data_IF_641364162322
#
_entry.id   IF_641364162322
#
_cell.length_a   1.000
_cell.length_b   1.000
_cell.length_c   1.000
_cell.angle_alpha   90.00
_cell.angle_beta   90.00
_cell.angle_gamma   90.00
#
_symmetry.space_group_name_H-M   'P 1'
#
loop_
_entity.id
_entity.type
_entity.pdbx_description
1 polymer ?
#
# COMPACT_ATOMS: atom_id res chain seq x y z
N UNK A 1 12.17 -12.67 13.94
CA UNK A 1 12.19 -11.08 14.62
C UNK A 1 11.08 -11.14 15.59
N UNK A 2 10.49 -12.01 16.93
CA UNK A 2 9.92 -11.90 17.75
C UNK A 2 10.20 -10.84 18.93
N UNK A 3 9.82 -9.68 18.66
CA UNK A 3 10.07 -9.08 19.91
C UNK A 3 9.72 -9.33 21.01
N UNK A 4 9.02 -10.22 21.35
CA UNK A 4 8.35 -10.72 22.81
C UNK A 4 9.69 -11.87 23.53
N UNK A 5 10.46 -12.14 21.87
CA UNK A 5 11.16 -13.54 22.40
C UNK A 5 12.66 -12.36 23.22
N UNK A 6 12.99 -13.10 24.69
CA UNK A 6 14.10 -12.11 25.25
C UNK A 6 15.35 -12.64 24.20
N UNK A 7 15.69 -13.86 23.78
CA UNK A 7 16.59 -14.22 22.45
C UNK A 7 17.12 -13.01 21.37
N UNK A 8 16.13 -12.96 20.92
CA UNK A 8 15.45 -12.57 19.54
C UNK A 8 16.31 -10.78 19.75
N UNK A 9 15.67 -10.18 20.92
CA UNK A 9 16.05 -8.97 21.55
C UNK A 9 17.64 -8.66 22.09
N UNK A 10 18.12 -9.79 22.49
CA UNK A 10 19.77 -10.27 22.82
C UNK A 10 20.56 -9.85 21.59
N UNK A 11 19.98 -10.43 20.45
CA UNK A 11 20.38 -10.89 18.99
C UNK A 11 20.60 -9.49 18.36
N UNK A 12 19.19 -8.31 18.97
CA UNK A 12 19.69 -7.47 18.04
C UNK A 12 20.88 -6.71 18.89
N UNK A 13 20.22 -6.26 20.31
CA UNK A 13 20.91 -5.36 21.26
C UNK A 13 22.47 -5.90 20.60
N UNK A 14 23.00 -6.57 20.54
CA UNK A 14 24.27 -7.30 19.98
C UNK A 14 24.48 -6.71 18.85
N UNK A 15 24.20 -6.90 17.90
CA UNK A 15 24.31 -6.74 16.56
C UNK A 15 24.65 -5.28 16.16
N UNK A 16 23.35 -4.37 16.81
CA UNK A 16 23.39 -3.14 17.07
C UNK A 16 24.89 -2.42 17.94
N UNK A 17 25.52 -2.89 19.02
CA UNK A 17 26.59 -2.65 19.47
C UNK A 17 28.06 -3.04 18.39
N UNK A 18 27.98 -4.10 17.86
CA UNK A 18 29.34 -4.46 17.04
C UNK A 18 29.32 -3.28 15.43
N UNK A 19 27.86 -2.61 15.34
CA UNK A 19 27.86 -1.90 14.03
C UNK A 19 28.24 -0.47 14.83
N UNK A 20 28.12 -0.13 16.12
CA UNK A 20 28.24 1.22 16.41
C UNK A 20 29.44 1.50 17.06
N UNK A 21 30.89 0.21 17.68
CA UNK A 21 31.84 0.32 18.17
C UNK A 21 33.29 -0.29 17.31
N UNK A 22 33.76 0.27 16.32
CA UNK A 22 34.69 -0.01 15.58
C UNK A 22 35.78 -0.70 16.62
N UNK A 23 36.03 -2.14 16.72
CA UNK A 23 37.06 -2.27 17.49
C UNK A 23 37.28 -3.41 18.40
N UNK A 24 35.88 -3.56 18.69
CA UNK A 24 35.33 -4.35 19.96
C UNK A 24 34.94 -5.62 19.67
N UNK A 25 35.23 -6.57 18.93
CA UNK A 25 34.58 -7.82 18.72
C UNK A 25 34.60 -8.71 19.81
N UNK A 26 33.36 -8.84 20.81
CA UNK A 26 33.26 -9.56 21.95
C UNK A 26 32.06 -10.92 20.98
N UNK A 27 32.30 -11.96 21.22
CA UNK A 27 31.36 -12.91 21.23
C UNK A 27 29.65 -13.12 21.74
N UNK A 28 28.95 -13.41 20.78
CA UNK A 28 27.30 -13.21 21.74
C UNK A 28 27.31 -13.87 22.98
N UNK A 29 28.33 -14.92 23.33
CA UNK A 29 28.18 -15.87 24.28
C UNK A 29 28.76 -15.00 25.50
N UNK A 30 29.51 -14.18 25.41
CA UNK A 30 30.00 -13.02 26.32
C UNK A 30 29.66 -11.73 26.37
N UNK A 31 28.65 -10.97 25.57
CA UNK A 31 27.74 -10.12 25.39
C UNK A 31 26.23 -10.62 26.36
N UNK A 32 25.46 -11.58 26.02
CA UNK A 32 24.92 -12.03 26.96
C UNK A 32 25.14 -12.35 28.68
N UNK A 33 26.25 -12.19 29.01
CA UNK A 33 27.04 -12.00 30.36
C UNK A 33 26.92 -10.72 30.46
N UNK A 34 27.34 -9.80 29.95
CA UNK A 34 26.89 -8.01 30.24
C UNK A 34 25.61 -7.78 30.22
N UNK A 35 24.77 -8.52 29.80
CA UNK A 35 23.12 -8.15 30.12
C UNK A 35 22.66 -8.19 31.03
N UNK A 36 23.64 -9.00 32.32
CA UNK A 36 23.28 -8.58 33.06
C UNK A 36 23.21 -7.59 34.08
N UNK A 37 23.80 -6.62 33.15
CA UNK A 37 23.37 -5.40 34.17
C UNK A 37 22.40 -4.25 33.41
N UNK A 38 22.12 -4.12 33.91
CA UNK A 38 20.28 -3.54 33.76
C UNK A 38 20.98 -2.32 33.32
N UNK A 39 22.05 -1.54 33.99
CA UNK A 39 21.87 0.00 33.78
C UNK A 39 22.56 0.00 32.06
N UNK A 40 23.69 -0.99 31.94
CA UNK A 40 23.95 -1.13 30.60
C UNK A 40 23.16 -1.26 29.19
N UNK A 41 22.18 -2.27 29.48
CA UNK A 41 20.89 -2.78 28.92
C UNK A 41 20.19 -1.60 28.33
N UNK A 42 19.98 -0.94 29.81
CA UNK A 42 18.93 0.62 29.54
C UNK A 42 19.58 1.51 28.60
N UNK A 43 21.13 1.82 28.65
CA UNK A 43 21.78 2.63 27.81
C UNK A 43 21.65 2.29 26.31
N UNK A 44 21.86 1.11 26.16
CA UNK A 44 21.86 0.48 24.42
C UNK A 44 20.48 0.89 24.39
N UNK A 45 19.60 0.28 25.01
CA UNK A 45 17.74 0.52 24.26
C UNK A 45 17.51 1.89 24.25
N UNK A 46 18.02 2.76 25.08
CA UNK A 46 17.61 4.52 24.82
C UNK A 46 18.58 4.93 23.70
N UNK A 47 19.94 4.37 23.22
CA UNK A 47 20.65 4.81 21.60
C UNK A 47 19.99 4.14 20.71
N UNK A 48 19.13 2.69 20.61
CA UNK A 48 18.33 2.18 19.71
C UNK A 48 17.13 2.90 19.30
N UNK A 49 16.17 3.08 20.59
CA UNK A 49 15.24 3.90 20.27
C UNK A 49 15.26 5.23 19.73
N UNK A 50 16.63 5.84 20.13
CA UNK A 50 17.34 7.29 19.57
C UNK A 50 17.05 6.88 18.16
N UNK A 51 17.31 6.01 17.58
CA UNK A 51 18.21 5.40 16.29
C UNK A 51 17.32 5.30 15.14
N UNK A 52 16.20 4.67 15.96
CA UNK A 52 14.79 4.38 15.40
C UNK A 52 13.61 5.60 14.82
N UNK A 53 13.89 6.08 16.48
CA UNK A 53 13.39 7.87 15.99
C UNK A 53 13.56 8.36 15.17
N UNK A 54 14.79 8.35 14.86
CA UNK A 54 16.01 9.18 13.51
C UNK A 54 14.97 8.50 12.03
N UNK A 55 15.71 7.46 11.65
CA UNK A 55 15.21 6.65 11.51
C UNK A 55 13.77 6.67 10.82
N UNK A 56 12.38 6.64 11.54
CA UNK A 56 11.15 6.87 11.70
C UNK A 56 10.48 8.52 11.13
N UNK A 57 11.57 9.43 11.04
CA UNK A 57 11.38 10.40 10.29
C UNK A 57 11.50 10.33 8.69
N UNK A 58 12.19 9.58 8.24
CA UNK A 58 12.77 9.50 6.65
C UNK A 58 11.77 8.26 6.12
N UNK A 59 10.43 7.27 7.25
CA UNK A 59 10.17 6.51 6.68
C UNK A 59 8.47 7.24 6.28
N UNK A 60 8.12 7.04 5.07
CA UNK A 60 6.80 7.59 4.72
C UNK A 60 6.23 7.02 5.53
N UNK A 61 4.99 8.24 5.66
CA UNK A 61 4.11 7.24 6.91
C UNK A 61 2.91 6.87 6.10
N UNK A 62 3.43 5.37 6.07
CA UNK A 62 2.34 4.27 5.32
C UNK A 62 1.08 5.09 6.01
N UNK A 63 0.62 5.58 5.09
CA UNK A 63 -1.17 5.48 5.80
C UNK A 63 -1.46 4.11 5.80
N UNK A 64 -2.13 3.49 6.58
CA UNK A 64 -2.69 2.62 6.02
C UNK A 64 -3.96 1.68 5.26
N UNK A 65 -2.75 2.02 4.28
CA UNK A 65 -3.92 1.20 2.55
C UNK A 65 -4.46 0.23 3.35
N UNK A 66 -5.71 0.21 3.61
CA UNK A 66 -6.54 -1.41 3.55
C UNK A 66 -6.06 -2.25 3.38
N UNK A 67 -5.49 -3.07 4.33
CA UNK A 67 -5.58 -4.76 3.59
C UNK A 67 -5.79 -5.21 2.07
N UNK A 68 -4.56 -4.97 1.66
CA UNK A 68 -4.57 -5.94 0.60
C UNK A 68 -4.31 -7.38 1.49
N UNK A 69 -5.67 -8.33 0.46
CA UNK A 69 -5.95 -9.39 0.88
C UNK A 69 -5.00 -10.41 0.86
N UNK A 70 -4.23 -10.51 1.90
CA UNK A 70 -3.01 -11.54 1.87
C UNK A 70 -4.20 -12.81 2.89
N UNK A 71 -5.25 -13.21 1.63
CA UNK A 71 -5.37 -14.67 1.86
C UNK A 71 -4.12 -15.68 1.05
N UNK A 72 -2.91 -15.58 1.08
CA UNK A 72 -1.87 -16.01 0.74
C UNK A 72 -0.66 -16.27 1.87
N UNK A 73 -0.37 -17.56 1.67
CA UNK A 73 1.16 -17.78 2.25
C UNK A 73 2.11 -16.70 2.92
N UNK A 74 2.68 -15.94 3.88
CA UNK A 74 3.61 -15.69 3.79
C UNK A 74 4.60 -15.34 2.60
N UNK A 75 4.49 -15.01 1.57
CA UNK A 75 5.87 -14.92 0.47
C UNK A 75 6.68 -14.85 0.89
N UNK A 76 8.09 -15.40 1.15
CA UNK A 76 9.31 -15.70 1.34
C UNK A 76 9.99 -13.88 0.45
N UNK A 77 10.72 -13.69 0.87
CA UNK A 77 11.75 -12.46 0.19
C UNK A 77 12.32 -12.59 -1.41
N UNK A 78 12.44 -14.21 -1.24
CA UNK A 78 13.32 -15.01 -2.18
C UNK A 78 12.10 -15.13 -3.50
N UNK A 79 10.69 -14.73 -3.42
CA UNK A 79 9.87 -15.10 -4.14
C UNK A 79 9.46 -13.83 -4.74
N UNK A 80 9.36 -13.03 -4.36
CA UNK A 80 9.66 -11.28 -4.33
C UNK A 80 10.77 -10.99 -5.36
N UNK A 81 11.67 -11.18 -4.55
CA UNK A 81 12.83 -10.73 -5.65
C UNK A 81 13.13 -11.95 -7.18
N UNK A 82 12.60 -12.76 -7.13
CA UNK A 82 12.66 -13.81 -8.33
C UNK A 82 11.14 -13.03 -8.94
N UNK A 83 10.08 -12.80 -8.84
CA UNK A 83 9.06 -11.76 -9.65
C UNK A 83 9.60 -11.16 -9.99
N UNK A 84 10.64 -10.26 -9.37
CA UNK A 84 11.40 -8.86 -9.60
C UNK A 84 12.17 -9.06 -10.93
N UNK A 85 13.17 -9.86 -10.77
CA UNK A 85 14.15 -10.24 -11.42
C UNK A 85 13.36 -11.00 -13.01
N UNK A 86 12.28 -12.00 -12.65
CA UNK A 86 11.28 -12.39 -14.27
C UNK A 86 10.55 -11.07 -14.55
N UNK A 87 10.37 -9.86 -14.17
CA UNK A 87 10.16 -8.77 -14.33
C UNK A 87 11.03 -8.11 -15.52
N UNK A 88 12.56 -7.90 -15.38
CA UNK A 88 13.17 -7.34 -15.90
C UNK A 88 14.59 -6.82 -14.83
N UNK A 89 14.32 -6.91 -13.55
CA UNK A 89 15.54 -6.48 -12.94
C UNK A 89 16.44 -7.57 -12.69
N UNK A 90 17.36 -6.57 -12.99
CA UNK A 90 19.22 -7.21 -13.11
C UNK A 90 19.36 -8.25 -12.34
N UNK A 91 19.24 -9.25 -12.04
CA UNK A 91 19.63 -10.59 -11.09
C UNK A 91 20.94 -10.03 -10.67
N UNK A 92 22.21 -9.78 -11.59
CA UNK A 92 23.49 -9.55 -10.50
C UNK A 92 23.18 -8.56 -9.40
N UNK A 93 22.47 -7.44 -9.72
CA UNK A 93 22.06 -6.43 -8.74
C UNK A 93 21.23 -6.83 -7.79
N UNK A 94 19.79 -7.54 -8.04
CA UNK A 94 19.17 -8.66 -6.77
C UNK A 94 19.34 -9.18 -6.50
N UNK A 95 20.50 -10.48 -6.23
CA UNK A 95 21.03 -10.86 -5.37
C UNK A 95 22.09 -10.52 -4.32
N UNK A 96 23.07 -9.62 -5.38
CA UNK A 96 24.37 -8.84 -4.01
C UNK A 96 24.29 -7.91 -4.34
N UNK A 97 23.77 -6.89 -4.64
CA UNK A 97 23.74 -5.66 -4.64
C UNK A 97 22.37 -5.09 -3.70
N UNK A 98 21.69 -5.27 -3.98
CA UNK A 98 20.38 -4.68 -3.53
C UNK A 98 19.97 -4.70 -2.09
N UNK A 99 19.54 -3.57 -1.21
CA UNK A 99 19.73 -4.19 0.05
C UNK A 99 17.70 -3.95 0.39
N UNK A 100 17.57 -4.86 1.59
CA UNK A 100 16.51 -5.05 1.69
C UNK A 100 15.50 -3.81 1.83
N UNK A 101 15.78 -2.16 2.16
CA UNK A 101 15.18 -1.43 2.37
C UNK A 101 14.74 -0.30 0.94
N UNK A 102 15.67 -1.18 -0.36
CA UNK A 102 14.75 -1.08 -1.60
C UNK A 102 14.14 -1.61 -2.38
N UNK A 103 13.39 -2.70 -1.68
CA UNK A 103 12.59 -3.65 -2.16
C UNK A 103 10.76 -2.90 -2.42
N UNK A 104 10.85 -2.32 -1.43
CA UNK A 104 9.48 -1.60 -1.09
C UNK A 104 9.45 -0.37 -2.78
N UNK A 105 10.39 0.13 -3.08
CA UNK A 105 10.34 0.88 -4.57
C UNK A 105 10.35 0.19 -5.76
N UNK A 106 11.11 -1.10 -5.37
CA UNK A 106 10.77 -1.58 -6.84
C UNK A 106 9.65 -2.44 -6.96
N UNK A 107 8.74 -2.84 -5.82
CA UNK A 107 7.71 -2.89 -5.61
C UNK A 107 6.78 -2.23 -6.14
N UNK A 108 6.76 -0.88 -5.97
CA UNK A 108 5.76 -0.02 -6.07
C UNK A 108 5.87 0.30 -7.65
N UNK A 109 7.12 0.22 -8.23
CA UNK A 109 7.47 0.87 -9.55
C UNK A 109 7.38 -0.70 -10.13
N UNK A 110 7.08 -2.02 -9.75
CA UNK A 110 6.46 -2.71 -10.22
C UNK A 110 4.78 -2.92 -10.68
N UNK A 111 4.27 -2.71 -9.40
CA UNK A 111 3.02 -2.50 -9.55
C UNK A 111 2.79 -1.56 -9.88
N UNK A 112 2.97 -0.61 -10.31
CA UNK A 112 2.54 0.95 -11.43
C UNK A 112 2.44 0.46 -12.73
N UNK A 113 3.66 -0.08 -13.48
CA UNK A 113 3.95 -0.96 -14.49
C UNK A 113 2.99 -1.77 -14.79
N UNK A 114 2.50 -3.08 -14.00
CA UNK A 114 1.48 -3.77 -14.15
C UNK A 114 -0.09 -3.08 -14.33
N UNK A 115 0.29 -2.02 -13.58
CA UNK A 115 -1.05 -1.64 -13.90
C UNK A 115 -1.74 -0.73 -15.30
N UNK A 116 -0.59 -0.02 -15.29
CA UNK A 116 -0.13 0.31 -16.70
C UNK A 116 -0.13 -0.49 -17.83
N UNK A 117 0.03 -1.91 -17.97
CA UNK A 117 -0.32 -2.92 -19.03
C UNK A 117 -1.57 -3.32 -19.01
N UNK A 118 -2.32 -3.54 -17.60
CA UNK A 118 -3.60 -3.84 -18.32
C UNK A 118 -4.45 -3.14 -18.54
N UNK A 119 -4.48 -2.05 -17.62
CA UNK A 119 -5.21 -0.82 -18.56
C UNK A 119 -5.02 -0.20 -19.88
N UNK A 120 -3.73 -0.91 -20.28
CA UNK A 120 -3.25 -1.00 -22.22
C UNK A 120 -4.08 -1.84 -22.70
N UNK A 121 -4.02 -2.91 -22.13
CA UNK A 121 -4.83 -4.20 -22.88
C UNK A 121 -6.07 -4.09 -22.56
N UNK A 122 -6.99 -3.65 -21.92
CA UNK A 122 -8.14 -3.34 -21.96
C UNK A 122 -8.54 -2.23 -22.34
N UNK A 123 -7.93 -1.18 -23.27
CA UNK A 123 -8.13 -0.38 -24.02
C UNK A 123 -7.68 -0.94 -25.30
N UNK A 124 -7.02 -1.68 -25.54
CA UNK A 124 -6.27 -1.91 -26.91
C UNK A 124 -7.81 -3.06 -27.36
N UNK A 125 -8.18 -4.00 -26.27
CA UNK A 125 -9.53 -4.90 -26.22
C UNK A 125 -11.01 -3.90 -26.86
N UNK A 126 -10.80 -2.93 -26.13
CA UNK A 126 -11.96 -2.32 -26.63
C UNK A 126 -12.07 -1.50 -27.84
N UNK A 127 -10.86 -0.89 -28.11
CA UNK A 127 -10.96 -0.63 -29.69
C UNK A 127 -10.82 -1.62 -30.43
N UNK A 128 -10.53 -2.61 -30.49
CA UNK A 128 -10.96 -3.80 -31.31
C UNK A 128 -12.07 -4.57 -31.51
N UNK A 129 -12.78 -4.55 -29.77
CA UNK A 129 -13.87 -5.08 -30.53
C UNK A 129 -15.21 -3.73 -31.05
N UNK A 130 -14.57 -2.40 -30.89
CA UNK A 130 -15.95 -1.44 -30.94
C UNK A 130 -16.46 -1.46 -32.39
N UNK A 131 -16.01 -2.17 -33.25
CA UNK A 131 -16.56 -2.20 -34.72
C UNK A 131 -17.73 -3.09 -34.57
N UNK A 132 -17.69 -4.27 -33.87
CA UNK A 132 -19.00 -5.17 -33.26
C UNK A 132 -19.70 -4.81 -32.31
N UNK A 133 -19.87 -3.37 -31.82
CA UNK A 133 -20.42 -3.24 -30.55
C UNK A 133 -21.06 -1.77 -30.63
N UNK A 134 -22.28 -1.86 -29.97
CA UNK A 134 -22.85 -0.46 -29.90
C UNK A 134 -22.28 0.19 -28.62
N UNK A 135 -21.45 1.56 -29.02
CA UNK A 135 -20.43 1.97 -28.58
C UNK A 135 -21.57 3.60 -27.46
N UNK A 136 -22.82 3.29 -28.02
CA UNK A 136 -24.05 4.11 -27.18
C UNK A 136 -23.94 3.27 -25.78
N UNK A 137 -23.59 1.95 -25.76
CA UNK A 137 -24.23 1.54 -24.44
C UNK A 137 -23.23 1.47 -23.53
N UNK A 138 -22.26 1.67 -24.16
CA UNK A 138 -20.99 1.59 -22.61
C UNK A 138 -20.64 3.10 -22.51
N UNK A 139 -21.05 3.77 -21.10
CA UNK A 139 -21.02 5.03 -21.44
C UNK A 139 -19.63 5.44 -20.18
N UNK A 140 -19.16 4.18 -19.78
CA UNK A 140 -17.82 4.57 -19.32
C UNK A 140 -16.78 4.23 -20.21
N UNK A 141 -17.26 3.59 -21.44
CA UNK A 141 -16.16 3.26 -22.63
C UNK A 141 -15.29 1.90 -22.41
N UNK A 142 -13.95 1.72 -22.61
CA UNK A 142 -13.44 0.71 -21.68
C UNK A 142 -13.55 0.11 -20.32
N UNK A 143 -13.80 0.78 -19.88
CA UNK A 143 -13.77 1.12 -17.81
C UNK A 143 -15.33 -0.61 -18.05
N UNK A 144 -16.54 -0.37 -18.89
CA UNK A 144 -17.36 -0.63 -18.71
C UNK A 144 -17.54 -2.13 -19.16
N UNK A 145 -15.79 -2.46 -19.73
CA UNK A 145 -15.77 -3.91 -20.02
C UNK A 145 -14.96 -4.96 -19.11
N UNK A 146 -14.20 -4.48 -18.20
CA UNK A 146 -13.61 -4.80 -16.61
C UNK A 146 -13.38 -3.91 -15.96
N UNK A 147 -13.31 -3.90 -14.56
CA UNK A 147 -13.54 -2.74 -14.37
C UNK A 147 -12.29 -3.65 -13.08
N UNK A 148 -11.23 -2.64 -13.18
CA UNK A 148 -9.93 -3.29 -11.86
C UNK A 148 -10.41 -3.22 -10.58
N UNK A 149 -9.84 -4.09 -9.66
CA UNK A 149 -10.08 -4.25 -8.07
C UNK A 149 -9.51 -2.91 -7.45
N UNK A 150 -8.54 -1.93 -8.17
CA UNK A 150 -7.83 -1.23 -7.52
C UNK A 150 -8.82 0.34 -7.97
N UNK A 151 -10.07 0.14 -9.26
CA UNK A 151 -11.01 0.86 -9.43
C UNK A 151 -12.06 1.17 -8.79
N UNK A 152 -12.20 -0.17 -8.18
CA UNK A 152 -13.34 -0.05 -7.45
C UNK A 152 -13.31 0.37 -6.12
N UNK A 153 -12.17 0.12 -5.23
CA UNK A 153 -11.95 1.41 -4.16
C UNK A 153 -12.09 2.15 -4.54
N UNK A 154 -11.23 3.35 -5.49
CA UNK A 154 -11.64 4.61 -5.65
C UNK A 154 -13.40 4.63 -6.02
N UNK A 155 -13.99 3.89 -6.74
CA UNK A 155 -15.10 3.83 -6.79
C UNK A 155 -15.67 4.01 -5.74
N UNK A 156 -15.86 2.97 -4.73
CA UNK A 156 -16.39 3.46 -3.37
C UNK A 156 -16.15 4.70 -2.52
N UNK A 157 -14.80 4.71 -2.45
CA UNK A 157 -14.68 6.12 -1.64
C UNK A 157 -14.97 7.49 -2.30
N UNK A 158 -15.37 7.26 -4.02
CA UNK A 158 -16.07 8.59 -4.60
C UNK A 158 -17.47 8.75 -4.31
N UNK A 159 -18.13 7.65 -4.25
CA UNK A 159 -19.19 7.57 -3.92
C UNK A 159 -19.68 7.85 -2.61
N UNK A 160 -19.17 7.63 -1.42
CA UNK A 160 -18.84 7.98 -0.22
C UNK A 160 -18.73 9.86 -0.25
N UNK A 161 -17.99 10.26 -0.69
CA UNK A 161 -17.79 11.47 -1.37
C UNK A 161 -19.07 12.23 -1.49
N UNK A 162 -19.48 11.56 -3.12
CA UNK A 162 -20.77 12.15 -3.16
C UNK A 162 -22.16 11.73 -2.12
N UNK A 163 -21.86 10.95 -1.55
CA UNK A 163 -23.25 10.44 -0.38
C UNK A 163 -22.88 12.00 0.97
N UNK A 164 -21.68 12.41 1.28
CA UNK A 164 -21.44 12.97 2.23
C UNK A 164 -21.94 14.10 1.59
N UNK A 165 -21.40 14.49 0.71
CA UNK A 165 -21.54 15.83 -0.17
C UNK A 165 -22.91 16.49 -0.26
N UNK A 166 -24.10 15.38 -0.61
CA UNK A 166 -25.50 15.60 -1.46
C UNK A 166 -26.18 14.99 0.21
N UNK A 167 -25.88 14.63 1.17
CA UNK A 167 -26.53 14.53 2.44
C UNK A 167 -27.58 16.03 2.49
N UNK A 168 -27.18 17.03 2.73
CA UNK A 168 -27.61 18.52 3.01
C UNK A 168 -28.99 18.39 2.05
N UNK A 169 -28.43 18.32 0.82
CA UNK A 169 -29.50 18.33 -0.15
C UNK A 169 -30.37 16.90 -0.76
N UNK A 170 -30.15 16.33 0.03
CA UNK A 170 -31.04 15.01 0.47
C UNK A 170 -32.26 15.47 1.39
N UNK A 171 -31.45 16.08 2.62
CA UNK A 171 -32.16 16.67 4.01
C UNK A 171 -33.73 17.39 3.42
N UNK A 172 -32.83 18.73 2.46
CA UNK A 172 -33.91 19.27 1.90
C UNK A 172 -35.40 18.75 0.97
N UNK A 173 -34.43 17.76 0.26
CA UNK A 173 -35.47 17.26 -0.55
C UNK A 173 -36.09 16.24 0.22
N UNK A 174 -36.44 15.79 0.90
CA UNK A 174 -36.96 14.59 2.23
C UNK A 174 -37.98 15.76 2.76
N UNK A 175 -37.37 17.54 3.06
CA UNK A 175 -38.26 17.88 3.83
C UNK A 175 -39.27 18.41 3.19
N UNK A 176 -39.10 18.23 1.42
CA UNK A 176 -40.20 19.18 0.98
C UNK A 176 -39.76 20.61 0.28
N UNK A 177 -38.51 20.89 0.76
CA UNK A 177 -37.97 22.26 0.71
C UNK A 177 -37.05 22.34 -1.01
N UNK A 178 -36.90 21.58 -1.51
CA UNK A 178 -35.88 21.54 -2.66
C UNK A 178 -36.76 21.46 -3.87
N UNK A 179 -38.30 21.22 -4.01
CA UNK A 179 -38.98 21.48 -5.30
C UNK A 179 -40.46 22.17 -4.49
N UNK A 180 -40.73 23.53 -5.32
CA UNK A 180 -41.72 24.09 -4.85
C UNK A 180 -42.85 23.23 -5.72
N UNK A 181 -43.49 22.28 -5.13
CA UNK A 181 -44.35 21.45 -5.96
C UNK A 181 -45.32 22.19 -6.14
N UNK A 182 -45.59 23.30 -6.07
CA UNK A 182 -46.85 24.95 -6.55
C UNK A 182 -46.23 25.23 -7.93
N UNK A 183 -45.12 25.61 -8.40
CA UNK A 183 -44.93 25.71 -9.85
C UNK A 183 -44.80 24.90 -10.16
N UNK A 184 -44.60 23.87 -10.48
CA UNK A 184 -44.27 22.66 -11.46
C UNK A 184 -45.35 23.21 -11.85
N UNK A 185 -46.05 23.15 -13.06
CA UNK A 185 -47.25 23.10 -14.20
C UNK A 185 -47.21 21.45 -14.50
N UNK A 186 -48.17 21.07 -13.82
CA UNK A 186 -48.32 19.55 -14.15
C UNK A 186 -49.18 19.67 -15.45
N UNK A 187 -49.97 20.37 -16.00
CA UNK A 187 -51.13 20.95 -17.08
C UNK A 187 -50.54 21.06 -18.66
N UNK A 188 -49.42 20.25 -18.59
CA UNK A 188 -49.22 20.14 -20.52
C UNK A 188 -48.49 18.82 -20.73
N UNK A 189 -49.34 17.71 -20.84
CA UNK A 189 -48.99 16.84 -21.43
C UNK A 189 -50.37 15.87 -21.86
N UNK A 190 -51.10 16.68 -22.66
CA UNK A 190 -51.97 16.49 -23.56
C UNK A 190 -51.61 17.07 -24.60
N UNK A 191 -51.63 16.09 -25.51
CA UNK A 191 -51.64 15.67 -26.97
C UNK A 191 -50.23 16.03 -27.75
#
# INVERSE_FOLDING_TARGET
MDYSDREDVDALLYTTTICNSEGVMYTLDVFRKTLSNEKLVREMVSKLEREIAVLSQFQKKQESTGKGSNEGTPEMIGSIVSTLVMSGLDAYYAFNEMELCDLPLYIEAYEKKRKEDMESARIWTYLTILPHIDARKMKNGARDLIIFPWEEEEMKKDAERVMRENEDNLKKFLAGELFDINKVNWSKREE
#
